data_IF_159146288720
#
_entry.id   IF_159146288720
#
_cell.length_a   1.000
_cell.length_b   1.000
_cell.length_c   1.000
_cell.angle_alpha   90.00
_cell.angle_beta   90.00
_cell.angle_gamma   90.00
#
_symmetry.space_group_name_H-M   'P 1'
#
loop_
_entity.id
_entity.type
_entity.pdbx_description
1 polymer ?
#
# COMPACT_ATOMS: atom_id res chain seq x y z
N UNK A 1 -13.39 27.09 19.23
CA UNK A 1 -13.59 25.46 18.44
C UNK A 1 -14.05 25.63 17.45
N UNK A 2 -13.43 24.55 16.60
CA UNK A 2 -14.04 25.23 15.47
C UNK A 2 -15.10 23.84 15.02
N UNK A 3 -16.61 24.75 15.58
CA UNK A 3 -17.51 23.50 15.30
C UNK A 3 -18.26 24.13 13.77
N UNK A 4 -17.96 23.23 12.35
CA UNK A 4 -18.75 23.18 11.46
C UNK A 4 -20.34 22.96 11.53
N UNK A 5 -20.72 22.84 12.42
CA UNK A 5 -22.22 22.88 12.29
C UNK A 5 -23.40 24.40 11.77
N UNK A 6 -22.28 25.20 11.23
CA UNK A 6 -22.91 26.45 10.81
C UNK A 6 -22.43 26.76 9.47
N UNK A 7 -21.91 25.43 8.54
CA UNK A 7 -21.41 25.36 7.14
C UNK A 7 -23.02 25.09 6.72
N UNK A 8 -23.32 25.66 5.49
CA UNK A 8 -24.43 25.21 4.72
C UNK A 8 -24.22 23.47 3.78
N UNK A 9 -23.38 22.85 3.52
CA UNK A 9 -22.82 21.65 3.21
C UNK A 9 -21.88 20.90 4.26
N UNK A 10 -22.56 19.61 4.42
CA UNK A 10 -21.68 18.72 5.11
C UNK A 10 -20.16 18.23 4.34
N UNK A 11 -19.47 17.95 4.98
CA UNK A 11 -17.88 18.31 5.01
C UNK A 11 -18.17 16.25 4.56
N UNK A 12 -16.78 15.93 4.43
CA UNK A 12 -16.77 14.21 4.36
C UNK A 12 -16.26 13.95 5.72
N UNK A 13 -17.17 12.55 5.70
CA UNK A 13 -16.57 12.02 7.16
C UNK A 13 -15.21 11.95 7.42
N UNK A 14 -14.47 12.35 6.56
CA UNK A 14 -13.23 12.26 7.08
C UNK A 14 -12.78 13.12 7.74
N UNK A 15 -12.90 14.19 7.13
CA UNK A 15 -12.97 15.64 7.29
C UNK A 15 -13.60 15.92 8.75
N UNK A 16 -14.50 15.41 9.15
CA UNK A 16 -15.40 15.46 10.33
C UNK A 16 -15.25 14.77 11.25
N UNK A 17 -14.24 13.76 11.20
CA UNK A 17 -13.84 12.79 11.90
C UNK A 17 -12.32 13.29 12.23
N UNK A 18 -11.80 13.76 11.17
CA UNK A 18 -10.73 14.97 11.55
C UNK A 18 -10.59 15.88 12.59
N UNK A 19 -11.71 16.68 12.07
CA UNK A 19 -11.84 17.79 12.82
C UNK A 19 -12.39 17.31 14.80
N UNK A 20 -12.85 16.62 14.63
CA UNK A 20 -13.84 16.32 16.18
C UNK A 20 -12.27 15.70 16.61
N UNK A 21 -11.39 15.07 16.17
CA UNK A 21 -10.46 14.54 16.66
C UNK A 21 -9.54 15.08 17.41
N UNK A 22 -8.86 16.45 16.62
CA UNK A 22 -8.17 17.27 16.37
C UNK A 22 -8.98 18.38 18.10
N UNK A 23 -10.23 18.73 17.75
CA UNK A 23 -11.03 19.34 18.72
C UNK A 23 -10.45 18.97 20.19
N UNK A 24 -10.96 17.57 20.36
CA UNK A 24 -10.32 16.89 21.47
C UNK A 24 -9.08 17.05 22.06
N UNK A 25 -8.45 17.03 21.18
CA UNK A 25 -7.12 17.27 21.46
C UNK A 25 -6.51 18.49 22.22
N UNK A 26 -6.92 19.77 21.32
CA UNK A 26 -6.99 20.67 21.87
C UNK A 26 -7.99 21.21 23.17
N UNK A 27 -8.47 20.54 23.66
CA UNK A 27 -9.66 20.56 24.78
C UNK A 27 -8.87 19.77 25.96
N UNK A 28 -8.00 18.67 25.46
CA UNK A 28 -7.15 18.16 26.81
C UNK A 28 -5.70 19.10 26.98
N UNK A 29 -5.44 19.39 25.91
CA UNK A 29 -4.26 20.45 26.41
C UNK A 29 -4.37 21.83 26.77
N UNK A 30 -4.26 22.04 27.88
CA UNK A 30 -4.29 23.38 28.90
C UNK A 30 -4.01 24.35 28.48
N UNK A 31 -4.39 25.72 28.77
CA UNK A 31 -4.94 27.34 27.51
C UNK A 31 -3.23 27.61 28.03
N UNK A 32 -2.58 27.06 27.59
CA UNK A 32 -1.18 27.92 27.20
C UNK A 32 -0.90 27.87 25.53
N UNK A 33 -0.27 29.25 25.14
CA UNK A 33 -0.78 28.86 24.05
C UNK A 33 0.43 28.09 23.11
N UNK A 34 1.24 27.27 24.03
CA UNK A 34 2.55 26.45 23.70
C UNK A 34 1.75 25.21 22.99
N UNK A 35 0.94 24.82 23.72
CA UNK A 35 0.26 23.91 23.75
C UNK A 35 -0.89 23.46 22.68
N UNK A 36 -1.36 24.67 22.47
CA UNK A 36 -1.84 25.05 21.20
C UNK A 36 -1.18 24.94 19.75
N UNK A 37 0.51 25.61 19.90
CA UNK A 37 1.44 25.25 18.87
C UNK A 37 1.49 23.84 19.04
N UNK A 38 2.01 23.26 20.02
CA UNK A 38 2.37 21.53 19.97
C UNK A 38 1.51 20.80 19.44
N UNK A 39 0.12 21.38 19.44
CA UNK A 39 -0.96 20.08 18.61
C UNK A 39 -0.73 20.26 17.37
N UNK A 40 -0.56 21.40 16.60
CA UNK A 40 -0.71 21.02 14.71
C UNK A 40 0.59 20.61 14.35
N UNK A 41 2.14 20.87 15.33
CA UNK A 41 2.88 19.96 15.20
C UNK A 41 2.79 18.41 15.16
N UNK A 42 2.18 18.06 16.03
CA UNK A 42 1.94 17.02 16.69
C UNK A 42 1.27 16.13 15.75
N UNK A 43 -0.08 16.60 14.98
CA UNK A 43 -0.77 16.16 14.09
C UNK A 43 -0.07 15.86 12.54
N UNK A 44 0.82 17.15 12.35
CA UNK A 44 2.29 16.86 10.69
C UNK A 44 3.15 15.80 10.95
N UNK A 45 3.60 15.84 12.49
CA UNK A 45 3.91 14.52 12.80
C UNK A 45 3.42 12.64 12.30
N UNK A 46 2.06 12.94 12.51
CA UNK A 46 1.39 11.66 12.72
C UNK A 46 0.87 11.61 10.34
N UNK A 47 0.58 13.13 10.08
CA UNK A 47 0.58 12.58 8.53
C UNK A 47 2.03 12.30 7.76
N UNK A 48 2.87 12.64 8.53
CA UNK A 48 4.11 11.76 8.02
C UNK A 48 4.69 10.66 8.59
N UNK A 49 4.18 10.04 9.24
CA UNK A 49 4.17 8.69 9.92
C UNK A 49 3.07 7.97 8.92
N UNK A 50 1.59 8.66 8.60
CA UNK A 50 0.82 7.49 7.35
C UNK A 50 1.39 7.65 6.23
N UNK A 51 2.06 8.65 6.23
CA UNK A 51 2.23 8.76 4.30
C UNK A 51 3.81 7.84 4.19
N UNK A 52 4.65 7.65 4.77
CA UNK A 52 5.50 6.63 5.38
C UNK A 52 4.92 5.53 5.22
N UNK A 53 4.18 5.53 5.92
CA UNK A 53 3.56 3.62 5.86
C UNK A 53 3.03 3.67 4.36
N UNK A 54 2.23 4.42 3.80
CA UNK A 54 1.56 3.94 2.44
C UNK A 54 2.86 4.04 1.49
N UNK A 55 3.75 4.81 1.33
CA UNK A 55 5.32 4.89 0.74
C UNK A 55 5.21 3.79 0.96
N UNK A 56 5.69 3.14 2.07
CA UNK A 56 6.35 1.96 2.44
C UNK A 56 5.45 0.64 2.00
N UNK A 57 4.41 0.28 1.92
CA UNK A 57 3.50 -0.07 1.60
C UNK A 57 3.48 -0.61 -0.18
N UNK A 58 3.36 0.71 -0.59
CA UNK A 58 3.53 1.28 -2.50
C UNK A 58 4.96 0.75 -2.88
N UNK A 59 5.79 0.64 -2.14
CA UNK A 59 7.16 -0.24 -2.62
C UNK A 59 7.07 -1.55 -2.80
N UNK A 60 6.93 -1.64 -4.22
CA UNK A 60 6.78 -3.00 -4.86
C UNK A 60 7.76 -4.17 -4.13
N UNK A 61 7.43 -5.26 -3.50
CA UNK A 61 8.14 -5.96 -2.84
C UNK A 61 9.04 -6.62 -4.15
N UNK A 62 10.24 -7.06 -4.16
CA UNK A 62 11.23 -7.23 -4.49
C UNK A 62 10.67 -8.58 -5.08
N UNK A 63 10.58 -8.91 -6.24
CA UNK A 63 9.59 -10.21 -6.77
C UNK A 63 10.81 -11.23 -6.47
N UNK A 64 10.23 -12.08 -5.94
CA UNK A 64 11.05 -13.05 -5.19
C UNK A 64 11.59 -13.81 -6.00
N UNK A 65 12.98 -14.25 -6.32
CA UNK A 65 14.40 -14.18 -7.46
C UNK A 65 14.05 -15.83 -8.15
N UNK A 66 12.77 -16.43 -6.90
CA UNK A 66 12.70 -18.05 -7.69
C UNK A 66 11.32 -17.69 -8.84
N UNK A 67 10.33 -16.86 -8.09
CA UNK A 67 9.12 -16.22 -9.23
C UNK A 67 9.77 -15.51 -10.87
N UNK A 68 11.00 -14.35 -11.07
CA UNK A 68 11.59 -14.31 -12.14
C UNK A 68 12.41 -15.45 -12.70
N UNK A 69 12.86 -16.28 -12.05
CA UNK A 69 13.55 -17.56 -12.31
C UNK A 69 12.53 -18.06 -13.60
N UNK A 70 11.36 -18.37 -12.51
CA UNK A 70 10.84 -19.28 -13.17
C UNK A 70 9.55 -18.38 -14.29
N UNK A 71 9.50 -17.32 -14.36
CA UNK A 71 9.32 -16.84 -15.90
C UNK A 71 10.06 -16.70 -16.58
N UNK A 72 11.60 -16.48 -16.49
CA UNK A 72 12.62 -16.78 -17.31
C UNK A 72 12.82 -18.12 -18.09
N UNK A 73 12.26 -19.05 -16.63
CA UNK A 73 12.14 -20.54 -18.05
C UNK A 73 10.86 -20.68 -18.61
N UNK A 74 9.43 -20.23 -17.95
CA UNK A 74 8.28 -20.38 -18.71
C UNK A 74 8.53 -19.53 -20.13
N UNK A 75 8.92 -18.43 -20.43
CA UNK A 75 9.16 -17.48 -21.53
C UNK A 75 10.39 -18.43 -22.50
N UNK A 76 10.79 -19.08 -22.07
CA UNK A 76 11.74 -19.76 -22.79
C UNK A 76 11.09 -21.57 -23.68
N UNK A 77 10.11 -21.63 -23.15
CA UNK A 77 9.34 -22.43 -23.08
C UNK A 77 8.42 -22.10 -24.05
N UNK A 78 7.65 -21.29 -23.84
CA UNK A 78 6.74 -20.57 -25.25
C UNK A 78 7.65 -20.22 -26.00
N UNK A 79 9.01 -19.34 -26.03
CA UNK A 79 9.50 -19.06 -27.13
C UNK A 79 9.85 -20.84 -28.48
N UNK A 80 10.29 -21.96 -27.28
CA UNK A 80 10.56 -22.90 -28.14
C UNK A 80 9.13 -23.32 -28.73
N UNK A 81 8.18 -23.31 -27.96
CA UNK A 81 6.90 -23.79 -29.01
C UNK A 81 6.59 -23.07 -30.00
N UNK A 82 6.03 -21.49 -29.82
CA UNK A 82 6.37 -20.90 -31.14
C UNK A 82 6.91 -21.15 -32.08
N UNK A 83 8.12 -21.50 -31.79
CA UNK A 83 9.49 -22.01 -33.20
C UNK A 83 9.04 -23.69 -33.78
N UNK A 84 8.10 -23.75 -32.90
CA UNK A 84 7.72 -25.39 -33.39
C UNK A 84 9.00 -26.51 -33.05
N UNK A 85 9.49 -26.36 -32.58
CA UNK A 85 10.70 -26.76 -32.08
C UNK A 85 10.54 -27.69 -31.07
N UNK A 86 8.83 -27.41 -30.69
CA UNK A 86 8.42 -28.32 -29.19
C UNK A 86 6.62 -28.58 -29.02
N UNK A 87 6.80 -29.91 -29.49
CA UNK A 87 5.44 -30.32 -29.34
C UNK A 87 4.61 -29.70 -28.07
N UNK A 88 3.45 -30.01 -28.32
CA UNK A 88 2.35 -29.65 -27.12
C UNK A 88 2.37 -30.07 -25.93
N UNK A 89 2.58 -31.56 -25.90
CA UNK A 89 3.14 -32.48 -24.61
C UNK A 89 4.32 -32.34 -24.21
N UNK A 90 5.23 -32.10 -24.72
CA UNK A 90 6.78 -31.51 -24.16
C UNK A 90 6.22 -30.41 -23.24
N UNK A 91 5.83 -29.38 -23.67
CA UNK A 91 5.56 -28.10 -23.43
C UNK A 91 4.49 -28.52 -21.63
N UNK A 92 3.83 -29.11 -21.72
CA UNK A 92 2.79 -29.55 -20.83
C UNK A 92 3.75 -30.59 -19.76
N UNK A 93 4.70 -30.97 -20.22
CA UNK A 93 5.49 -31.78 -19.24
C UNK A 93 6.86 -31.34 -18.88
N UNK A 94 7.25 -30.41 -19.66
CA UNK A 94 7.76 -29.07 -18.99
C UNK A 94 7.22 -28.38 -17.96
N UNK A 95 6.64 -27.95 -17.98
CA UNK A 95 5.66 -26.98 -17.39
C UNK A 95 5.49 -27.79 -15.94
N UNK A 96 4.80 -28.45 -15.82
CA UNK A 96 4.58 -29.80 -14.96
C UNK A 96 5.81 -30.02 -13.79
N UNK A 97 6.74 -30.23 -14.47
CA UNK A 97 8.03 -30.02 -13.96
C UNK A 97 8.54 -29.05 -13.09
N UNK A 98 8.62 -28.28 -14.17
CA UNK A 98 8.56 -26.61 -13.35
C UNK A 98 7.96 -26.28 -12.30
N UNK A 99 6.49 -26.20 -12.28
CA UNK A 99 5.63 -26.33 -10.69
C UNK A 99 5.70 -26.99 -9.74
N UNK A 100 6.43 -27.92 -9.47
CA UNK A 100 6.87 -28.96 -8.81
C UNK A 100 6.51 -28.93 -7.41
N UNK A 101 5.25 -28.91 -6.96
CA UNK A 101 5.21 -29.89 -5.87
C UNK A 101 5.43 -31.32 -5.57
N UNK A 102 6.63 -31.22 -5.50
CA UNK A 102 7.31 -32.88 -4.91
C UNK A 102 6.50 -33.37 -4.06
N UNK A 103 5.51 -34.41 -4.50
CA UNK A 103 4.87 -35.40 -3.77
C UNK A 103 6.13 -35.59 -2.73
#
# INVERSE_FOLDING_TARGET
MWDFHDTPHRTSNICEAFHSRLNRRIQRSHSNIWSFVNCPIGEECRFQHLYSQINAGTQQLPKAKAAETMQKRIETLNSRYNNQDMNSEQLLNALSLSGGRKK
#
